data_IF_629136098753
#
_entry.id   IF_629136098753
#
_cell.length_a   1.000
_cell.length_b   1.000
_cell.length_c   1.000
_cell.angle_alpha   90.00
_cell.angle_beta   90.00
_cell.angle_gamma   90.00
#
_symmetry.space_group_name_H-M   'P 1'
#
loop_
_entity.id
_entity.type
_entity.pdbx_description
1 polymer ?
#
# COMPACT_ATOMS: atom_id res chain seq x y z
N UNK A 1 20.52 0.68 -14.91
CA UNK A 1 21.35 1.14 -13.74
C UNK A 1 21.20 0.95 -12.03
N UNK A 2 21.62 0.27 -11.00
CA UNK A 2 21.62 -0.30 -9.76
C UNK A 2 20.43 0.66 -9.11
N UNK A 3 19.15 0.15 -8.23
CA UNK A 3 18.59 0.81 -6.59
C UNK A 3 19.38 1.19 -5.58
N UNK A 4 20.19 0.36 -5.80
CA UNK A 4 21.66 1.12 -5.00
C UNK A 4 22.44 2.08 -5.10
N UNK A 5 22.44 3.02 -5.67
CA UNK A 5 23.20 4.00 -6.22
C UNK A 5 22.11 4.88 -5.77
N UNK A 6 20.75 5.55 -5.50
CA UNK A 6 19.58 6.18 -5.20
C UNK A 6 19.69 6.30 -3.88
N UNK A 7 20.37 5.33 -3.29
CA UNK A 7 19.79 5.06 -1.98
C UNK A 7 21.23 5.86 -0.88
N UNK A 8 22.28 6.38 -1.61
CA UNK A 8 23.44 7.03 -0.75
C UNK A 8 23.31 8.70 -1.01
N UNK A 9 22.18 9.24 -0.18
CA UNK A 9 22.47 10.31 -0.36
C UNK A 9 23.38 11.08 0.65
N UNK A 10 24.42 11.70 0.95
CA UNK A 10 25.31 12.19 1.63
C UNK A 10 26.38 11.55 2.70
N UNK A 11 26.53 10.31 2.62
CA UNK A 11 26.59 9.33 3.51
C UNK A 11 25.84 8.65 4.78
N UNK A 12 24.52 8.98 4.82
CA UNK A 12 23.04 8.17 5.25
C UNK A 12 22.64 7.26 4.40
N UNK A 13 22.77 6.02 5.81
CA UNK A 13 21.89 5.18 4.78
C UNK A 13 20.37 5.16 4.99
N UNK A 14 19.60 4.86 4.04
CA UNK A 14 18.01 4.67 4.00
C UNK A 14 17.31 3.53 4.17
N UNK A 15 16.48 3.13 5.11
CA UNK A 15 15.91 1.73 5.51
C UNK A 15 14.73 1.56 4.55
N UNK A 16 14.20 1.00 3.77
CA UNK A 16 12.69 0.56 3.67
C UNK A 16 12.01 0.08 4.79
N UNK A 17 10.73 0.22 4.63
CA UNK A 17 10.01 -0.54 6.40
C UNK A 17 10.20 -1.16 6.60
N UNK A 18 10.33 -2.43 6.10
CA UNK A 18 10.72 -3.75 6.45
C UNK A 18 12.11 -3.96 6.39
N UNK A 19 12.75 -3.11 6.35
CA UNK A 19 14.48 -3.96 6.19
C UNK A 19 15.44 -4.44 7.35
N UNK A 20 14.41 -5.40 8.52
CA UNK A 20 14.81 -5.51 9.76
C UNK A 20 16.25 -6.33 9.93
N UNK A 21 16.65 -7.11 8.51
CA UNK A 21 18.14 -7.79 8.96
C UNK A 21 18.98 -6.46 8.53
N UNK A 22 18.77 -5.72 7.13
CA UNK A 22 19.91 -4.48 7.14
C UNK A 22 19.77 -3.07 8.69
N UNK A 23 18.70 -3.04 9.02
CA UNK A 23 18.89 -2.29 10.50
C UNK A 23 19.79 -3.45 11.77
N UNK A 24 18.91 -4.22 12.10
CA UNK A 24 20.29 -5.21 12.87
C UNK A 24 21.60 -4.99 12.63
N UNK A 25 22.03 -4.99 11.27
CA UNK A 25 23.51 -5.35 10.54
C UNK A 25 23.95 -3.86 10.55
N UNK A 26 23.08 -3.07 10.60
CA UNK A 26 24.05 -1.61 10.71
C UNK A 26 23.78 -0.90 11.81
N UNK A 27 22.77 -1.47 12.92
CA UNK A 27 22.69 -0.77 14.23
C UNK A 27 22.96 -1.57 15.50
N UNK A 28 23.46 -2.55 14.86
CA UNK A 28 23.43 -3.94 16.17
C UNK A 28 22.66 -4.25 16.99
N UNK A 29 21.27 -3.90 16.53
CA UNK A 29 20.01 -4.18 17.56
C UNK A 29 19.35 -5.59 16.53
N UNK A 30 19.15 -6.56 18.13
CA UNK A 30 18.56 -7.95 17.02
C UNK A 30 16.83 -7.61 16.65
N UNK A 31 16.71 -8.05 15.71
CA UNK A 31 15.73 -7.75 14.98
C UNK A 31 14.02 -8.66 15.24
N UNK A 32 14.73 -9.21 16.73
CA UNK A 32 13.43 -9.86 17.77
C UNK A 32 12.94 -8.39 18.32
N UNK A 33 13.73 -7.40 18.85
CA UNK A 33 14.25 -6.59 19.31
C UNK A 33 13.12 -5.10 18.98
N UNK A 34 12.77 -4.77 17.22
CA UNK A 34 12.87 -4.29 16.69
C UNK A 34 11.20 -4.18 16.69
N UNK A 35 10.27 -3.26 16.84
CA UNK A 35 8.83 -2.76 16.37
C UNK A 35 8.85 -2.40 15.08
N UNK A 36 8.25 -2.67 14.17
CA UNK A 36 8.39 -2.25 12.60
C UNK A 36 7.19 -1.20 12.46
N UNK A 37 7.45 -0.04 13.17
CA UNK A 37 6.22 0.98 12.64
C UNK A 37 6.11 1.02 10.86
N UNK A 38 7.26 1.33 10.54
CA UNK A 38 7.47 1.20 9.08
C UNK A 38 7.10 0.58 7.89
N UNK A 39 6.73 -0.95 7.95
CA UNK A 39 6.25 -1.93 7.08
C UNK A 39 4.38 -1.75 7.17
N UNK A 40 3.43 -1.00 7.66
CA UNK A 40 2.10 -1.06 7.50
C UNK A 40 1.35 -1.99 8.17
N UNK A 41 1.70 -3.03 8.25
CA UNK A 41 1.48 -4.42 9.12
C UNK A 41 0.32 -4.33 10.13
N UNK A 42 -0.90 -5.02 10.10
CA UNK A 42 -1.58 -5.47 10.93
C UNK A 42 -0.62 -5.62 12.07
N UNK A 43 -1.12 -4.37 13.49
CA UNK A 43 -0.16 -5.28 14.55
C UNK A 43 -1.19 -6.44 15.56
N UNK A 44 -2.18 -6.58 15.15
CA UNK A 44 -2.97 -8.05 15.39
C UNK A 44 -2.43 -9.33 15.32
N UNK A 45 -1.32 -9.30 14.27
CA UNK A 45 -1.00 -10.78 13.24
C UNK A 45 -2.34 -11.30 12.55
N UNK A 46 -1.80 -12.73 12.22
CA UNK A 46 -2.60 -13.43 11.25
C UNK A 46 -3.65 -13.83 12.26
N UNK A 47 -5.30 -13.92 11.99
CA UNK A 47 -6.25 -14.12 12.54
C UNK A 47 -6.04 -16.07 13.05
N UNK A 48 -6.86 -16.25 14.23
CA UNK A 48 -6.78 -17.45 15.23
C UNK A 48 -6.78 -18.60 14.22
N UNK A 49 -8.08 -18.02 13.22
CA UNK A 49 -9.32 -19.19 12.51
C UNK A 49 -7.88 -19.58 11.45
N UNK A 50 -7.30 -19.06 10.60
CA UNK A 50 -6.58 -18.40 9.74
C UNK A 50 -5.09 -19.12 9.82
N UNK A 51 -4.77 -19.43 11.38
CA UNK A 51 -3.68 -19.94 12.52
C UNK A 51 -3.85 -21.78 12.24
N UNK A 52 -5.39 -21.63 12.71
CA UNK A 52 -5.62 -23.12 12.54
C UNK A 52 -5.71 -23.95 11.44
N UNK A 53 -6.40 -22.88 10.69
CA UNK A 53 -6.40 -23.35 9.32
C UNK A 53 -5.13 -23.86 8.49
N UNK A 54 -3.96 -23.04 8.33
CA UNK A 54 -2.99 -23.53 8.02
C UNK A 54 -2.53 -24.72 8.38
N UNK A 55 -2.53 -24.99 9.75
CA UNK A 55 -1.76 -25.72 10.90
C UNK A 55 -2.86 -27.22 9.83
N UNK A 56 -4.06 -26.97 10.25
CA UNK A 56 -4.68 -28.61 9.64
C UNK A 56 -4.47 -28.81 7.90
N UNK A 57 -4.24 -27.86 7.36
CA UNK A 57 -4.05 -28.26 6.18
C UNK A 57 -2.42 -28.02 5.97
N UNK A 58 -1.70 -28.45 6.12
CA UNK A 58 -0.19 -28.02 6.32
C UNK A 58 0.51 -29.30 4.85
N UNK A 59 -0.42 -30.05 4.55
CA UNK A 59 0.17 -31.39 3.67
C UNK A 59 -0.59 -31.24 2.35
N UNK A 60 -1.05 -29.81 2.42
CA UNK A 60 -1.45 -29.39 1.13
C UNK A 60 -0.26 -29.15 0.06
N UNK A 61 0.83 -29.09 0.91
CA UNK A 61 2.28 -28.46 -0.11
C UNK A 61 2.64 -29.87 -0.29
N UNK A 62 2.32 -30.76 -0.72
CA UNK A 62 2.59 -31.89 -1.20
C UNK A 62 1.88 -32.27 -2.54
N UNK A 63 0.76 -31.26 -3.06
CA UNK A 63 0.31 -31.03 -4.18
C UNK A 63 0.28 -30.16 -5.47
N UNK A 64 0.54 -29.29 -6.44
CA UNK A 64 0.19 -28.48 -6.98
C UNK A 64 -1.31 -28.16 -6.77
N UNK A 65 -1.35 -26.83 -6.37
CA UNK A 65 -2.86 -25.79 -6.45
C UNK A 65 -3.24 -25.96 -7.95
N UNK A 66 -4.23 -25.72 -7.75
CA UNK A 66 -5.26 -25.66 -9.00
C UNK A 66 -4.69 -24.12 -10.08
N UNK A 67 -4.49 -24.66 -10.93
CA UNK A 67 -3.76 -23.63 -11.86
C UNK A 67 -4.61 -22.57 -12.33
N UNK A 68 -6.05 -22.51 -12.09
CA UNK A 68 -7.51 -21.31 -12.00
C UNK A 68 -7.72 -20.75 -10.69
N UNK A 69 -7.17 -21.17 -9.53
CA UNK A 69 -7.39 -20.58 -8.15
C UNK A 69 -8.80 -20.39 -8.17
N UNK A 70 -9.80 -21.74 -8.33
CA UNK A 70 -11.32 -21.75 -8.38
C UNK A 70 -11.67 -21.06 -7.17
N UNK A 71 -11.57 -21.64 -6.33
CA UNK A 71 -11.88 -21.17 -4.98
C UNK A 71 -11.22 -20.14 -4.38
N UNK A 72 -10.23 -19.93 -4.46
CA UNK A 72 -9.83 -18.60 -4.03
C UNK A 72 -10.18 -17.28 -4.42
N UNK A 73 -10.71 -17.57 -5.88
CA UNK A 73 -11.57 -16.27 -6.84
C UNK A 73 -12.53 -16.03 -5.97
N UNK A 74 -13.24 -17.33 -5.87
CA UNK A 74 -14.67 -17.34 -5.39
C UNK A 74 -14.51 -16.49 -3.97
N UNK A 75 -13.75 -16.76 -2.57
CA UNK A 75 -13.21 -16.38 -1.69
C UNK A 75 -12.98 -14.75 -1.87
N UNK A 76 -12.22 -14.12 -2.48
CA UNK A 76 -12.12 -13.29 -2.81
C UNK A 76 -13.33 -12.78 -3.31
N UNK A 77 -14.42 -12.60 -4.18
CA UNK A 77 -15.69 -12.61 -5.22
C UNK A 77 -16.40 -11.91 -3.67
N UNK A 78 -16.56 -13.18 -3.02
CA UNK A 78 -17.65 -12.91 -1.71
C UNK A 78 -17.14 -11.82 -0.77
N UNK A 79 -15.87 -11.68 -0.42
CA UNK A 79 -15.55 -11.16 0.45
C UNK A 79 -15.45 -9.37 -0.41
N UNK A 80 -14.93 -9.58 -1.46
CA UNK A 80 -15.34 -8.05 -2.45
C UNK A 80 -16.83 -7.48 -2.86
N UNK A 81 -17.55 -8.47 -3.33
CA UNK A 81 -18.44 -8.23 -3.89
C UNK A 81 -18.40 -8.20 -5.48
N UNK A 82 -16.89 -7.85 -5.60
CA UNK A 82 -17.17 -8.50 -7.73
C UNK A 82 -17.53 -9.99 -7.72
N UNK A 83 -17.38 -10.20 -9.35
CA UNK A 83 -17.86 -11.17 -9.91
C UNK A 83 -16.12 -12.01 -9.81
N UNK A 84 -16.44 -13.55 -9.73
CA UNK A 84 -15.22 -14.80 -9.88
C UNK A 84 -14.32 -14.48 -10.99
N UNK A 85 -15.12 -14.24 -12.20
CA UNK A 85 -14.59 -14.05 -13.57
C UNK A 85 -13.98 -12.64 -13.35
N UNK A 86 -14.31 -11.72 -12.63
CA UNK A 86 -13.38 -10.33 -12.25
C UNK A 86 -11.96 -10.28 -11.52
N UNK A 87 -11.88 -11.87 -11.07
CA UNK A 87 -10.69 -11.59 -10.43
C UNK A 87 -9.24 -12.55 -11.01
N UNK A 88 -8.27 -11.59 -10.46
CA UNK A 88 -6.72 -11.91 -10.96
C UNK A 88 -5.68 -12.32 -9.27
N UNK A 89 -5.75 -13.96 -9.51
CA UNK A 89 -4.65 -13.54 -8.31
C UNK A 89 -3.08 -13.86 -8.66
N UNK A 90 -2.39 -13.30 -7.72
CA UNK A 90 -0.53 -12.91 -8.18
C UNK A 90 -0.04 -13.49 -6.62
N UNK A 91 1.30 -13.76 -7.27
CA UNK A 91 2.19 -13.80 -5.30
C UNK A 91 2.67 -12.44 -5.32
N UNK A 92 1.78 -11.88 -4.77
CA UNK A 92 1.39 -10.30 -4.08
C UNK A 92 1.09 -9.53 -5.10
N UNK A 93 0.69 -8.46 -4.68
CA UNK A 93 0.33 -6.55 -5.59
C UNK A 93 2.02 -6.89 -6.31
N UNK A 94 2.98 -6.92 -5.86
CA UNK A 94 4.37 -6.58 -6.96
C UNK A 94 4.49 -7.22 -8.00
N UNK A 95 3.83 -8.93 -8.33
CA UNK A 95 4.02 -9.27 -9.50
C UNK A 95 2.16 -8.83 -9.98
N UNK A 96 1.16 -8.17 -9.73
CA UNK A 96 0.25 -7.79 -10.50
C UNK A 96 0.52 -6.65 -11.44
N UNK A 97 1.01 -5.71 -10.37
CA UNK A 97 1.83 -4.82 -11.24
C UNK A 97 2.82 -4.56 -11.84
N UNK A 98 3.57 -5.62 -11.83
CA UNK A 98 4.48 -6.23 -13.30
C UNK A 98 3.89 -6.54 -14.14
N UNK A 99 2.75 -7.82 -14.13
CA UNK A 99 1.97 -8.09 -14.85
C UNK A 99 1.00 -6.91 -15.99
N UNK A 100 0.47 -6.27 -15.03
CA UNK A 100 -0.55 -5.53 -15.52
C UNK A 100 0.53 -4.44 -16.51
N UNK A 101 1.59 -4.27 -16.10
CA UNK A 101 2.39 -2.63 -16.90
C UNK A 101 2.87 -3.63 -18.17
N UNK A 102 3.63 -4.75 -17.97
CA UNK A 102 4.58 -5.61 -19.37
C UNK A 102 2.93 -5.98 -20.14
N UNK A 103 1.91 -6.20 -19.75
CA UNK A 103 0.79 -6.40 -21.01
C UNK A 103 0.06 -4.95 -21.61
N UNK A 104 -0.18 -3.91 -20.56
CA UNK A 104 -0.64 -2.98 -21.24
C UNK A 104 0.46 -2.33 -22.41
N UNK A 105 1.93 -2.41 -21.74
CA UNK A 105 3.27 -2.01 -22.57
C UNK A 105 3.07 -0.80 -22.47
N UNK A 106 2.83 0.45 -21.25
CA UNK A 106 2.72 1.71 -21.76
C UNK A 106 3.93 2.32 -22.31
N UNK A 107 3.53 3.30 -23.02
CA UNK A 107 4.86 4.60 -23.53
C UNK A 107 5.24 5.62 -22.44
N UNK A 108 3.93 5.94 -21.64
CA UNK A 108 4.02 6.87 -20.72
C UNK A 108 3.19 6.73 -19.85
N UNK A 109 3.49 6.47 -18.78
CA UNK A 109 3.00 6.42 -17.33
C UNK A 109 2.97 7.72 -16.52
N UNK A 110 1.20 8.65 -16.30
CA UNK A 110 1.62 9.32 -15.24
C UNK A 110 1.08 8.67 -13.87
N UNK A 111 1.71 9.04 -12.99
CA UNK A 111 1.91 8.48 -11.23
C UNK A 111 1.65 9.52 -10.81
N UNK A 112 0.44 9.47 -9.66
CA UNK A 112 0.48 10.20 -8.42
C UNK A 112 1.72 10.36 -7.44
N UNK A 113 2.27 11.30 -7.39
CA UNK A 113 3.26 11.52 -6.16
C UNK A 113 3.11 12.12 -5.02
N UNK A 114 3.80 12.26 -3.81
CA UNK A 114 4.57 10.99 -3.63
C UNK A 114 3.39 9.63 -3.29
N UNK A 115 4.45 8.57 -4.04
CA UNK A 115 3.76 7.17 -3.88
C UNK A 115 5.15 6.17 -3.80
N UNK A 116 4.55 4.88 -3.93
CA UNK A 116 5.35 3.78 -3.77
C UNK A 116 6.46 3.67 -5.10
N UNK A 117 7.42 3.33 -4.92
CA UNK A 117 8.60 3.44 -6.16
C UNK A 117 8.42 2.25 -7.00
N UNK A 118 7.56 1.14 -6.78
CA UNK A 118 7.28 -0.15 -7.96
C UNK A 118 6.78 0.62 -9.27
N UNK A 119 5.96 1.15 -8.75
CA UNK A 119 5.07 1.90 -10.06
C UNK A 119 6.28 2.31 -11.00
N UNK A 120 6.59 3.53 -11.14
CA UNK A 120 8.00 3.70 -11.45
C UNK A 120 9.12 2.89 -12.28
N UNK A 121 9.63 2.21 -11.48
CA UNK A 121 10.27 0.89 -11.70
C UNK A 121 10.13 0.25 -12.61
N UNK A 122 8.83 -0.47 -12.46
CA UNK A 122 7.96 -1.19 -13.60
C UNK A 122 7.96 -0.89 -14.91
N UNK A 123 7.18 -0.06 -14.99
CA UNK A 123 7.24 0.50 -16.17
C UNK A 123 8.18 1.72 -16.38
N UNK A 124 9.35 1.67 -16.03
CA UNK A 124 11.10 1.71 -16.51
C UNK A 124 11.28 0.62 -17.26
N UNK A 125 11.28 -0.65 -16.30
CA UNK A 125 11.63 -1.42 -16.50
C UNK A 125 11.09 -2.26 -18.07
N UNK A 126 9.92 -1.92 -18.31
CA UNK A 126 9.25 -2.74 -19.66
C UNK A 126 9.60 -1.09 -20.35
N UNK A 127 10.54 -0.36 -20.77
CA UNK A 127 10.87 1.02 -21.83
C UNK A 127 9.79 1.70 -21.56
N UNK A 128 8.64 2.61 -20.70
CA UNK A 128 8.05 3.18 -20.64
C UNK A 128 8.57 4.31 -20.07
N UNK A 129 8.25 5.70 -19.99
CA UNK A 129 8.32 6.75 -19.59
C UNK A 129 7.69 7.33 -18.27
N UNK A 130 8.13 7.81 -17.23
CA UNK A 130 6.82 8.01 -16.38
C UNK A 130 7.40 9.55 -15.63
N UNK A 131 6.12 10.81 -15.96
CA UNK A 131 5.78 11.56 -15.53
C UNK A 131 4.87 11.78 -14.07
N UNK A 132 5.09 12.30 -13.32
CA UNK A 132 4.30 12.73 -11.73
C UNK A 132 3.59 13.86 -11.85
N UNK A 133 2.09 13.32 -11.04
CA UNK A 133 1.22 14.19 -11.16
C UNK A 133 1.28 14.64 -9.20
N UNK A 134 2.43 15.71 -9.18
CA UNK A 134 2.69 16.03 -7.59
C UNK A 134 1.34 16.52 -6.18
N UNK A 135 0.78 15.63 -5.92
CA UNK A 135 0.03 16.24 -4.95
C UNK A 135 1.01 17.30 -3.87
N UNK A 136 -0.10 18.32 -3.71
CA UNK A 136 0.53 19.91 -2.92
C UNK A 136 0.54 19.73 -1.70
N UNK A 137 1.64 19.85 -0.45
CA UNK A 137 1.14 19.96 0.81
C UNK A 137 0.22 21.13 1.21
N UNK A 138 0.42 22.43 0.26
CA UNK A 138 -0.69 23.12 0.78
C UNK A 138 -2.40 22.75 0.20
N UNK A 139 -2.57 22.03 -0.08
CA UNK A 139 -3.68 21.13 -0.17
C UNK A 139 -3.82 20.30 0.62
N UNK A 140 -3.27 19.66 1.58
CA UNK A 140 -3.10 18.55 2.65
C UNK A 140 -2.80 17.27 1.92
N UNK A 141 -2.03 17.55 0.66
CA UNK A 141 -1.82 16.51 0.18
C UNK A 141 -2.98 15.81 -0.22
N UNK A 142 -4.14 16.56 -0.53
CA UNK A 142 -5.24 15.91 -1.76
C UNK A 142 -5.61 16.04 -2.93
N UNK A 143 -5.90 14.86 -3.78
CA UNK A 143 -6.12 15.26 -5.17
C UNK A 143 -6.57 16.11 -5.99
N UNK A 144 -6.10 16.83 -6.38
CA UNK A 144 -7.61 18.23 -7.28
C UNK A 144 -7.77 17.39 -8.67
N UNK A 145 -8.99 16.98 -8.54
CA UNK A 145 -9.30 16.13 -9.39
C UNK A 145 -9.87 16.42 -10.64
N UNK A 146 -9.78 17.94 -10.78
CA UNK A 146 -10.01 18.66 -11.70
C UNK A 146 -9.05 18.87 -12.75
N UNK A 147 -8.02 19.35 -12.05
CA UNK A 147 -6.48 19.75 -12.04
C UNK A 147 -5.70 18.36 -12.79
N UNK A 148 -5.63 17.38 -12.35
CA UNK A 148 -5.41 16.02 -12.77
C UNK A 148 -5.71 15.59 -13.76
N UNK A 149 -7.26 15.60 -14.09
CA UNK A 149 -7.82 15.35 -15.24
C UNK A 149 -7.52 16.47 -16.43
N UNK A 150 -6.93 17.83 -16.12
CA UNK A 150 -6.33 18.02 -17.07
C UNK A 150 -5.33 18.51 -17.55
N UNK A 151 -4.30 17.95 -16.53
CA UNK A 151 -3.01 17.17 -16.22
C UNK A 151 -2.89 15.93 -17.28
N UNK A 152 -3.87 14.98 -16.95
CA UNK A 152 -4.12 13.29 -18.15
C UNK A 152 -3.87 13.97 -19.51
N UNK A 153 -4.94 15.01 -19.81
CA UNK A 153 -4.79 15.14 -21.28
C UNK A 153 -3.43 15.97 -21.64
N UNK A 154 -2.93 16.92 -20.97
CA UNK A 154 -1.98 17.29 -21.21
C UNK A 154 -0.25 16.42 -21.54
N UNK A 155 -0.15 15.74 -20.70
CA UNK A 155 1.19 14.64 -20.84
C UNK A 155 1.05 13.86 -21.69
N UNK A 156 -0.39 13.22 -22.12
CA UNK A 156 -0.66 12.03 -23.08
C UNK A 156 -0.07 10.99 -22.64
N UNK A 157 -0.49 10.78 -21.34
CA UNK A 157 -0.39 9.55 -20.85
C UNK A 157 -0.92 7.80 -21.46
N UNK A 158 -0.99 6.73 -21.93
CA UNK A 158 -1.86 5.93 -21.43
C UNK A 158 -1.76 4.28 -20.59
N UNK A 159 -0.65 5.03 -19.42
CA UNK A 159 -1.16 4.12 -18.38
C UNK A 159 -1.50 5.93 -16.98
N UNK A 160 -2.20 5.64 -15.96
CA UNK A 160 -2.58 6.12 -14.84
C UNK A 160 -2.39 5.21 -13.48
N UNK A 161 -1.50 5.59 -12.70
CA UNK A 161 -1.14 4.96 -11.19
C UNK A 161 -1.53 6.15 -10.30
N UNK A 162 -2.72 5.62 -9.74
CA UNK A 162 -3.20 6.20 -8.47
C UNK A 162 -2.72 5.14 -7.12
N UNK A 163 -2.38 5.15 -6.18
CA UNK A 163 -2.51 4.38 -4.65
C UNK A 163 -3.54 5.40 -3.73
N UNK A 164 -4.69 4.52 -3.43
CA UNK A 164 -5.72 4.93 -2.77
C UNK A 164 -6.45 3.81 -1.78
N UNK A 165 -5.96 4.37 -0.13
CA UNK A 165 -5.11 5.43 0.37
C UNK A 165 -3.81 5.60 -0.17
N UNK A 166 -3.29 6.74 -0.04
CA UNK A 166 -2.10 6.88 -0.78
C UNK A 166 -1.01 6.25 0.30
N UNK A 167 -0.43 6.10 -0.05
CA UNK A 167 1.14 5.51 0.70
C UNK A 167 2.71 6.87 0.28
N UNK A 168 2.89 8.11 0.80
CA UNK A 168 3.03 7.27 2.36
C UNK A 168 1.84 8.40 2.71
N UNK A 169 1.15 9.73 2.08
CA UNK A 169 0.38 10.84 2.55
C UNK A 169 -0.99 10.36 3.33
N UNK A 170 -1.29 9.01 3.02
CA UNK A 170 -2.87 8.35 3.77
C UNK A 170 -3.91 9.05 3.12
N UNK A 171 -3.60 10.15 2.27
CA UNK A 171 -4.70 10.25 2.04
C UNK A 171 -5.62 10.24 1.05
N UNK A 172 -7.29 9.69 0.59
CA UNK A 172 -7.67 9.30 -0.07
C UNK A 172 -8.89 10.12 -0.74
N UNK A 173 -9.05 9.56 -2.04
CA UNK A 173 -10.06 9.95 -3.51
C UNK A 173 -11.07 8.96 -3.15
N UNK A 174 -12.24 9.82 -3.23
CA UNK A 174 -13.85 9.20 -2.74
C UNK A 174 -14.16 8.34 -4.47
N UNK A 175 -15.30 7.56 -3.99
CA UNK A 175 -15.22 6.74 -5.54
C UNK A 175 -16.54 7.53 -6.39
N UNK A 176 -17.01 8.66 -5.87
CA UNK A 176 -17.26 10.00 -6.60
C UNK A 176 -16.34 10.68 -7.18
N UNK A 177 -15.37 10.82 -6.97
CA UNK A 177 -14.03 11.40 -7.34
C UNK A 177 -13.35 10.68 -8.64
N UNK A 178 -13.44 9.17 -7.87
CA UNK A 178 -12.93 8.46 -9.14
C UNK A 178 -13.84 8.07 -10.10
N UNK A 179 -14.63 7.88 -10.21
CA UNK A 179 -15.40 7.98 -11.32
C UNK A 179 -15.49 9.29 -12.34
N UNK A 180 -15.06 10.20 -12.16
CA UNK A 180 -14.79 11.09 -12.63
C UNK A 180 -13.02 11.15 -13.41
N UNK A 181 -12.52 10.67 -12.51
CA UNK A 181 -10.67 10.30 -13.21
C UNK A 181 -11.34 9.09 -13.83
N UNK A 182 -11.59 7.81 -13.90
CA UNK A 182 -11.93 6.80 -14.70
C UNK A 182 -12.69 7.37 -16.13
N UNK A 183 -13.88 8.01 -16.04
CA UNK A 183 -14.91 8.70 -17.17
C UNK A 183 -13.73 9.61 -18.31
N UNK A 184 -12.38 10.45 -17.09
CA UNK A 184 -12.06 11.16 -18.28
C UNK A 184 -10.48 10.08 -18.48
N UNK A 185 -10.05 9.14 -18.11
CA UNK A 185 -9.36 8.22 -18.66
C UNK A 185 -10.00 7.89 -19.38
N UNK A 186 -11.16 7.47 -19.75
CA UNK A 186 -11.80 6.29 -21.28
C UNK A 186 -11.47 7.04 -22.04
N UNK A 187 -12.07 8.31 -21.75
CA UNK A 187 -12.10 9.19 -23.09
C UNK A 187 -11.26 9.72 -24.24
N UNK A 188 -10.06 9.17 -23.40
CA UNK A 188 -8.43 9.41 -23.42
C UNK A 188 -7.49 7.94 -23.65
N UNK A 189 -8.49 7.00 -23.87
CA UNK A 189 -7.64 6.03 -24.39
C UNK A 189 -6.42 5.25 -23.08
N UNK A 190 -6.53 5.99 -21.61
CA UNK A 190 -6.11 5.73 -21.22
C UNK A 190 -6.77 4.91 -19.91
N UNK A 191 -5.58 3.58 -19.67
CA UNK A 191 -5.74 2.49 -18.77
C UNK A 191 -5.17 3.12 -17.23
N UNK A 192 -6.13 2.58 -16.02
CA UNK A 192 -5.69 3.33 -14.86
C UNK A 192 -5.51 1.93 -13.89
N UNK A 193 -4.38 1.99 -13.11
CA UNK A 193 -4.25 1.06 -11.97
C UNK A 193 -4.12 1.75 -10.84
N UNK A 194 -5.56 1.39 -9.74
CA UNK A 194 -5.63 1.99 -8.60
C UNK A 194 -5.32 0.93 -7.59
N UNK A 195 -4.28 1.11 -6.73
CA UNK A 195 -4.04 0.15 -5.68
C UNK A 195 -4.51 0.37 -4.21
N UNK A 196 -5.60 -0.50 -4.26
CA UNK A 196 -6.22 -0.44 -2.70
C UNK A 196 -5.39 -1.34 -1.80
N UNK A 197 -4.32 -1.26 -1.52
CA UNK A 197 -3.81 -2.12 -0.64
C UNK A 197 -3.91 -1.47 1.09
N UNK A 198 -4.42 -0.27 1.47
CA UNK A 198 -4.55 0.08 2.22
C UNK A 198 -6.21 0.35 2.52
N UNK A 199 -7.30 0.02 1.39
CA UNK A 199 -8.32 0.33 1.38
C UNK A 199 -8.91 0.04 2.79
N UNK A 200 -9.14 -1.51 3.01
CA UNK A 200 -9.79 -2.01 4.23
C UNK A 200 -9.33 -1.77 4.90
N UNK A 201 -8.41 -0.66 5.66
CA UNK A 201 -8.57 -0.24 6.97
C UNK A 201 -9.14 1.24 7.03
N UNK A 202 -9.54 1.40 6.03
CA UNK A 202 -10.95 2.63 5.64
C UNK A 202 -12.11 2.50 7.04
N UNK A 203 -12.56 3.85 7.49
CA UNK A 203 -14.03 3.60 8.20
C UNK A 203 -14.49 2.98 7.91
N UNK A 204 -15.57 1.98 8.44
CA UNK A 204 -16.64 1.68 7.45
C UNK A 204 -17.57 2.26 6.81
N UNK A 205 -17.81 3.57 7.47
CA UNK A 205 -18.35 4.47 7.14
C UNK A 205 -18.28 5.24 6.36
N UNK A 206 -16.99 4.84 5.56
CA UNK A 206 -16.40 5.82 4.64
C UNK A 206 -15.76 5.03 3.33
N UNK A 207 -16.77 4.15 2.54
CA UNK A 207 -15.94 3.36 1.59
C UNK A 207 -14.99 4.04 1.01
N UNK A 208 -14.20 3.92 0.77
CA UNK A 208 -13.22 4.49 -0.67
C UNK A 208 -12.53 3.38 -1.76
N UNK A 209 -13.22 2.70 -1.46
CA UNK A 209 -13.66 1.40 -2.52
C UNK A 209 -13.66 1.45 -4.04
N UNK A 210 -12.21 1.33 -4.87
CA UNK A 210 -13.44 1.25 -6.32
C UNK A 210 -13.73 0.14 -7.02
N UNK A 211 -14.22 -0.80 -6.23
CA UNK A 211 -15.18 -1.95 -6.67
C UNK A 211 -16.27 -2.12 -7.05
N UNK A 212 -17.22 -1.03 -6.40
CA UNK A 212 -18.39 -0.54 -7.08
C UNK A 212 -18.27 -0.08 -8.29
N UNK A 213 -17.04 0.36 -8.87
CA UNK A 213 -17.23 1.35 -10.30
C UNK A 213 -17.08 0.21 -11.11
N UNK A 214 -16.21 -1.39 -11.09
CA UNK A 214 -16.40 -2.56 -11.75
C UNK A 214 -17.73 -2.51 -12.85
N UNK A 215 -18.88 -2.33 -12.50
CA UNK A 215 -19.97 -2.35 -13.62
C UNK A 215 -20.15 -1.15 -14.29
N UNK A 216 -19.38 -0.13 -13.80
CA UNK A 216 -19.13 0.74 -14.80
C UNK A 216 -18.11 1.42 -16.07
N UNK A 217 -16.90 0.78 -15.66
CA UNK A 217 -15.90 1.01 -16.67
C UNK A 217 -14.96 -0.10 -16.77
N UNK A 218 -14.70 -0.85 -17.40
CA UNK A 218 -13.35 -1.33 -18.05
C UNK A 218 -12.35 -0.88 -18.21
N UNK A 219 -11.72 0.42 -18.12
CA UNK A 219 -10.12 0.45 -18.45
C UNK A 219 -9.51 0.91 -17.42
N UNK A 220 -9.95 0.08 -16.24
CA UNK A 220 -9.03 0.16 -14.93
C UNK A 220 -8.96 -0.97 -14.03
N UNK A 221 -8.02 -1.27 -12.66
CA UNK A 221 -7.80 -2.52 -12.41
C UNK A 221 -7.63 -2.11 -11.00
N UNK A 222 -8.04 -2.73 -10.16
CA UNK A 222 -7.90 -2.72 -8.80
C UNK A 222 -7.49 -3.39 -7.71
N UNK A 223 -6.15 -3.45 -7.29
CA UNK A 223 -4.91 -4.48 -7.05
C UNK A 223 -5.46 -4.09 -5.09
N UNK A 224 -5.24 -5.31 -4.53
CA UNK A 224 -5.09 -5.53 -3.04
C UNK A 224 -4.31 -6.49 -2.72
N UNK A 225 -3.94 -6.62 -1.76
CA UNK A 225 -3.55 -7.90 -0.79
C UNK A 225 -3.35 -8.43 0.23
N UNK A 226 -3.02 -9.21 0.91
CA UNK A 226 -3.07 -9.88 2.11
C UNK A 226 -1.87 -9.29 3.24
N UNK A 227 -1.22 -8.98 2.81
CA UNK A 227 0.06 -8.51 3.59
C UNK A 227 0.22 -7.45 4.62
N UNK A 228 -0.82 -6.36 4.51
CA UNK A 228 -0.91 -5.10 4.92
C UNK A 228 -2.34 -5.65 6.16
N UNK A 229 -3.56 -5.79 5.61
CA UNK A 229 -4.94 -5.93 6.41
C UNK A 229 -5.17 -7.08 7.04
N UNK A 230 -4.53 -8.30 6.45
CA UNK A 230 -4.56 -9.62 7.19
C UNK A 230 -3.36 -10.34 7.83
N UNK A 231 -2.48 -9.29 7.58
CA UNK A 231 -0.98 -9.37 8.50
C UNK A 231 -0.02 -10.89 8.06
N UNK A 232 -0.01 -10.95 6.44
CA UNK A 232 0.48 -12.24 6.39
C UNK A 232 1.51 -11.97 5.05
N UNK A 233 2.49 -10.96 5.25
CA UNK A 233 3.43 -10.55 3.86
C UNK A 233 3.71 -12.06 3.14
N UNK A 234 4.42 -12.99 4.44
CA UNK A 234 5.13 -14.19 4.00
C UNK A 234 4.72 -15.15 3.33
N UNK A 235 2.98 -15.17 3.02
CA UNK A 235 2.17 -15.48 1.88
C UNK A 235 1.82 -15.42 0.60
N UNK A 236 2.28 -14.21 0.38
CA UNK A 236 3.00 -13.61 -1.25
C UNK A 236 1.23 -13.69 -1.47
N UNK A 237 0.46 -13.25 -1.15
CA UNK A 237 -1.19 -13.58 -1.84
C UNK A 237 -1.09 -11.93 -2.42
N UNK A 238 -1.56 -11.69 -3.19
CA UNK A 238 -2.57 -10.35 -3.78
C UNK A 238 -3.35 -10.82 -4.95
N UNK A 239 -4.33 -9.92 -5.42
CA UNK A 239 -5.44 -9.94 -6.37
C UNK A 239 -5.67 -8.87 -6.56
N UNK A 240 -5.63 -9.06 -8.26
CA UNK A 240 -6.29 -7.83 -8.85
C UNK A 240 -7.87 -8.45 -9.37
N UNK A 241 -8.76 -6.80 -9.59
CA UNK A 241 -10.35 -6.73 -10.05
C UNK A 241 -10.15 -6.05 -11.12
N UNK A 242 -10.88 -5.99 -12.08
CA UNK A 242 -11.29 -5.55 -13.26
C UNK A 242 -12.24 -6.48 -14.15
N UNK A 243 -13.26 -5.24 -14.75
CA UNK A 243 -14.27 -6.13 -15.40
C UNK A 243 -13.98 -6.01 -17.03
N UNK A 244 -12.10 -5.83 -17.26
CA UNK A 244 -11.65 -5.85 -18.64
C UNK A 244 -11.45 -7.52 -18.80
N UNK A 245 -12.42 -8.51 -18.87
CA UNK A 245 -12.38 -9.58 -19.20
C UNK A 245 -11.10 -9.81 -20.46
N UNK A 246 -11.29 -9.31 -21.69
CA UNK A 246 -9.78 -9.63 -22.65
C UNK A 246 -8.90 -9.28 -22.05
N UNK A 247 -8.43 -8.32 -21.31
CA UNK A 247 -7.24 -8.03 -20.37
C UNK A 247 -6.96 -9.09 -20.03
N UNK A 248 -7.51 -9.94 -18.53
CA UNK A 248 -7.47 -10.68 -17.63
C UNK A 248 -7.34 -11.63 -18.74
N UNK A 249 -7.71 -12.06 -19.85
CA UNK A 249 -7.52 -13.40 -20.40
C UNK A 249 -5.91 -13.39 -21.48
N UNK A 250 -5.81 -12.57 -21.77
CA UNK A 250 -4.26 -12.47 -22.33
C UNK A 250 -3.50 -11.96 -21.12
N UNK A 251 -3.93 -11.83 -19.42
CA UNK A 251 -2.78 -11.64 -18.89
C UNK A 251 -2.95 -13.49 -18.22
N UNK A 252 -3.66 -14.05 -18.00
CA UNK A 252 -3.45 -15.44 -18.16
C UNK A 252 -3.15 -16.31 -19.06
N UNK A 253 -3.28 -16.11 -20.18
CA UNK A 253 -2.04 -17.03 -20.87
C UNK A 253 -0.39 -16.44 -21.16
N UNK A 254 -0.24 -15.60 -20.79
CA UNK A 254 1.09 -15.05 -20.92
C UNK A 254 1.55 -15.44 -18.73
N UNK A 255 1.17 -15.31 -18.20
CA UNK A 255 1.20 -15.75 -16.64
C UNK A 255 2.18 -16.94 -16.31
N UNK A 256 2.90 -17.22 -16.15
CA UNK A 256 3.44 -18.61 -15.30
C UNK A 256 2.30 -19.11 -15.16
N UNK A 257 2.02 -20.17 -14.66
CA UNK A 257 1.31 -21.56 -13.72
C UNK A 257 1.46 -21.27 -12.48
N UNK A 258 0.53 -21.59 -11.44
CA UNK A 258 1.28 -21.93 -10.58
C UNK A 258 2.25 -21.32 -9.22
N UNK A 259 2.20 -19.42 -9.58
CA UNK A 259 2.59 -18.84 -8.86
C UNK A 259 2.36 -18.38 -7.52
N UNK A 260 0.68 -18.87 -7.48
CA UNK A 260 0.47 -18.98 -6.14
C UNK A 260 0.45 -20.10 -4.79
N UNK A 261 1.53 -20.34 -3.79
CA UNK A 261 1.26 -21.25 -3.48
C UNK A 261 0.03 -21.54 -2.43
N UNK A 262 0.26 -23.23 -2.54
CA UNK A 262 -1.45 -23.51 -1.78
C UNK A 262 -1.53 -23.29 -0.33
N UNK A 263 -0.63 -23.10 0.64
CA UNK A 263 -0.70 -22.53 2.09
C UNK A 263 -1.75 -21.17 1.93
N UNK A 264 -1.43 -20.20 0.76
CA UNK A 264 -1.93 -18.66 0.66
C UNK A 264 -3.20 -19.46 0.08
N UNK A 265 -3.56 -20.42 -1.01
CA UNK A 265 -5.05 -20.99 -1.46
C UNK A 265 -5.87 -21.30 0.14
N UNK A 266 -5.15 -21.76 0.91
CA UNK A 266 -6.08 -22.14 1.97
C UNK A 266 -6.26 -21.27 2.91
N UNK A 267 -5.26 -20.14 3.37
CA UNK A 267 -5.17 -19.17 3.85
C UNK A 267 -6.51 -18.02 3.31
N UNK A 268 -6.59 -18.10 2.32
CA UNK A 268 -7.76 -17.14 1.34
C UNK A 268 -8.91 -17.89 2.06
N UNK A 269 -9.33 -19.44 2.40
CA UNK A 269 -10.40 -19.98 2.49
C UNK A 269 -11.29 -19.33 4.24
N UNK A 270 -9.99 -18.98 4.56
CA UNK A 270 -10.60 -18.91 6.27
C UNK A 270 -10.44 -17.10 6.55
N UNK A 271 -9.71 -16.52 6.15
CA UNK A 271 -9.21 -15.04 6.26
C UNK A 271 -10.25 -14.00 5.39
N UNK A 272 -11.08 -13.64 4.40
CA UNK A 272 -11.65 -13.63 3.99
C UNK A 272 -13.50 -13.57 4.08
N UNK A 273 -13.32 -14.57 4.89
CA UNK A 273 -14.49 -14.87 5.88
C UNK A 273 -14.31 -15.00 7.91
N UNK A 274 -13.30 -14.43 7.96
CA UNK A 274 -13.20 -13.81 9.60
C UNK A 274 -13.51 -12.50 9.71
N UNK A 275 -14.75 -12.59 9.74
CA UNK A 275 -15.86 -11.33 10.34
C UNK A 275 -15.31 -10.56 11.79
N UNK A 276 -14.93 -11.27 12.34
CA UNK A 276 -14.62 -11.05 13.61
C UNK A 276 -13.27 -10.31 13.41
N UNK A 277 -12.35 -11.21 12.82
CA UNK A 277 -10.96 -10.33 12.53
C UNK A 277 -10.65 -9.42 11.97
N UNK A 278 -12.24 -8.98 11.39
CA UNK A 278 -11.93 -7.89 10.07
C UNK A 278 -12.34 -6.89 11.10
N UNK A 279 -13.64 -6.81 12.00
CA UNK A 279 -14.08 -5.92 12.62
C UNK A 279 -12.99 -5.54 13.90
N UNK A 280 -12.40 -6.46 14.28
CA UNK A 280 -11.67 -5.96 15.75
C UNK A 280 -10.16 -5.37 15.02
N UNK A 281 -10.13 -5.73 13.53
CA UNK A 281 -8.98 -4.97 12.63
C UNK A 281 -9.10 -3.32 12.79
N UNK A 282 -10.61 -3.24 12.38
CA UNK A 282 -11.41 -1.91 12.10
C UNK A 282 -11.35 -1.08 13.28
N UNK A 283 -11.70 -2.03 14.41
CA UNK A 283 -12.14 -1.08 15.45
C UNK A 283 -10.74 -0.56 15.94
N UNK A 284 -9.76 -1.22 16.11
CA UNK A 284 -8.44 -0.97 16.57
C UNK A 284 -7.56 -0.06 15.95
N UNK A 285 -7.34 -0.03 14.24
CA UNK A 285 -7.16 1.24 13.47
C UNK A 285 -7.88 2.42 13.49
N UNK A 286 -9.25 2.72 13.79
CA UNK A 286 -9.87 3.58 13.76
C UNK A 286 -9.84 4.59 15.26
N UNK A 287 -9.66 3.70 16.19
CA UNK A 287 -9.56 4.25 17.78
C UNK A 287 -8.05 4.80 17.87
N UNK A 288 -7.09 3.89 17.26
CA UNK A 288 -5.59 4.23 17.43
C UNK A 288 -5.14 5.53 16.37
N UNK A 289 -5.93 5.39 15.23
CA UNK A 289 -6.08 6.70 14.60
C UNK A 289 -6.66 7.96 14.56
N UNK A 290 -7.77 8.04 15.25
CA UNK A 290 -8.47 9.20 15.62
C UNK A 290 -7.43 9.43 16.99
N UNK A 291 -6.79 8.62 18.06
CA UNK A 291 -6.27 9.06 19.34
C UNK A 291 -4.89 9.92 18.96
N UNK A 292 -4.59 9.20 17.96
CA UNK A 292 -3.00 9.67 17.58
C UNK A 292 -2.95 10.79 16.52
N UNK A 293 -4.39 11.01 15.77
CA UNK A 293 -3.82 12.06 15.04
C UNK A 293 -4.69 13.27 15.59
N UNK A 294 -5.41 13.44 17.04
CA UNK A 294 -5.97 14.19 17.99
C UNK A 294 -4.67 14.79 18.86
N UNK A 295 -3.89 13.82 19.20
CA UNK A 295 -2.68 14.00 19.92
C UNK A 295 -1.74 14.68 19.22
N UNK A 296 -1.38 14.45 17.94
CA UNK A 296 -0.16 15.02 17.65
C UNK A 296 -0.71 16.66 16.56
N UNK A 297 -1.73 16.64 16.62
CA UNK A 297 -2.61 18.03 16.34
C UNK A 297 -1.97 19.51 17.30
N UNK A 298 -1.82 18.62 18.42
CA UNK A 298 -1.58 19.40 19.51
C UNK A 298 -0.24 19.99 20.09
N UNK A 299 0.80 19.08 19.32
CA UNK A 299 2.10 19.32 19.03
C UNK A 299 2.75 20.31 18.32
N UNK A 300 3.37 21.40 19.04
CA UNK A 300 3.55 22.46 18.82
C UNK A 300 4.83 22.82 17.06
N UNK A 301 5.39 21.61 16.94
CA UNK A 301 6.60 21.23 15.75
C UNK A 301 6.43 19.90 15.34
N UNK A 302 5.18 19.76 14.97
CA UNK A 302 4.65 19.09 13.96
C UNK A 302 3.50 19.28 13.26
N UNK A 303 3.57 19.05 11.67
CA UNK A 303 1.51 19.05 10.88
C UNK A 303 1.65 17.92 10.92
N UNK A 304 0.53 16.82 10.98
CA UNK A 304 0.00 16.32 10.43
C UNK A 304 -1.47 16.13 9.35
N UNK A 305 -1.46 15.38 8.71
CA UNK A 305 -2.67 14.88 7.63
C UNK A 305 -3.82 14.14 8.33
N UNK A 306 -4.81 14.45 7.32
CA UNK A 306 -5.59 13.69 8.23
C UNK A 306 -5.78 11.93 7.71
N UNK A 307 -5.33 10.71 8.24
CA UNK A 307 -5.14 9.60 7.62
C UNK A 307 -6.13 8.94 7.58
N UNK A 308 -6.33 8.23 6.37
CA UNK A 308 -7.27 7.34 5.74
C UNK A 308 -7.35 5.79 5.93
N UNK A 309 -5.68 5.53 6.01
CA UNK A 309 -5.10 3.89 5.91
C UNK A 309 -4.91 3.66 7.94
N UNK A 310 -3.83 2.68 7.59
CA UNK A 310 -3.41 2.06 8.79
C UNK A 310 -2.01 2.61 9.76
N UNK A 311 -1.46 4.75 8.68
CA UNK A 311 -0.47 4.99 8.83
C UNK A 311 -0.68 6.68 8.63
N UNK A 312 0.05 7.16 9.58
CA UNK A 312 -0.20 8.73 9.04
C UNK A 312 1.80 9.66 8.93
N UNK A 313 1.33 10.32 8.21
CA UNK A 313 2.08 11.17 7.50
C UNK A 313 2.31 12.57 8.46
N UNK A 314 3.74 12.73 8.91
CA UNK A 314 3.93 13.46 9.66
C UNK A 314 5.41 14.43 9.30
N UNK A 315 4.81 15.89 9.17
CA UNK A 315 6.11 17.18 8.82
C UNK A 315 6.60 17.37 10.11
N UNK A 316 8.19 17.43 10.14
CA UNK A 316 8.84 17.99 11.23
C UNK A 316 8.96 19.73 11.21
N UNK A 317 8.48 20.33 11.78
CA UNK A 317 8.55 22.00 11.70
C UNK A 317 9.72 22.74 12.82
N UNK A 318 10.58 21.49 13.53
CA UNK A 318 11.36 21.99 14.41
C UNK A 318 12.51 21.96 13.55
N UNK A 319 13.30 23.36 13.96
CA UNK A 319 14.29 23.86 13.51
C UNK A 319 15.40 23.16 13.91
N UNK A 320 16.11 22.40 12.83
CA UNK A 320 17.73 21.55 12.43
C UNK A 320 17.21 19.97 12.95
N UNK A 321 16.02 19.77 12.96
CA UNK A 321 15.80 18.23 13.30
C UNK A 321 14.96 18.02 11.59
N UNK A 322 15.83 16.54 10.98
CA UNK A 322 15.68 16.04 10.28
C UNK A 322 14.73 14.47 10.44
N UNK A 323 14.09 13.93 9.20
CA UNK A 323 13.18 12.87 9.60
C UNK A 323 14.08 11.66 9.28
N UNK A 324 15.96 11.88 9.12
CA UNK A 324 16.62 10.66 9.55
C UNK A 324 16.99 10.63 10.84
N UNK A 325 16.75 12.21 11.43
CA UNK A 325 17.66 12.29 13.34
C UNK A 325 16.19 11.73 13.39
N UNK A 326 15.03 11.68 13.68
CA UNK A 326 13.90 10.90 14.35
C UNK A 326 14.13 9.68 13.96
N UNK A 327 14.45 9.47 12.39
CA UNK A 327 14.54 7.77 12.50
C UNK A 327 15.78 7.17 13.18
N UNK A 328 17.27 7.90 13.32
CA UNK A 328 17.98 7.24 14.33
C UNK A 328 17.87 7.60 16.12
N UNK A 329 16.77 8.67 16.30
CA UNK A 329 16.60 8.64 17.54
C UNK A 329 15.54 7.46 18.45
N UNK A 330 14.68 7.14 16.88
CA UNK A 330 13.31 6.05 17.47
C UNK A 330 14.23 4.97 17.43
N UNK A 331 14.99 4.52 16.59
CA UNK A 331 15.31 3.00 16.10
C UNK A 331 16.42 2.43 17.08
N UNK A 332 17.49 3.52 17.71
CA UNK A 332 18.06 3.15 18.61
C UNK A 332 17.07 2.54 20.27
N UNK A 333 15.69 2.77 20.48
CA UNK A 333 14.79 2.23 21.28
C UNK A 333 14.23 1.25 20.61
N UNK A 334 14.47 0.36 19.98
CA UNK A 334 13.71 -0.60 18.76
C UNK A 334 12.73 -0.14 17.82
N UNK A 335 12.18 0.90 18.02
CA UNK A 335 11.18 1.61 17.22
C UNK A 335 11.54 1.94 15.94
N UNK A 336 11.22 1.23 15.20
CA UNK A 336 11.66 1.67 13.57
C UNK A 336 10.40 2.04 12.46
N UNK A 337 10.47 3.63 12.85
CA UNK A 337 9.73 4.33 11.76
C UNK A 337 10.05 4.33 10.35
N UNK A 338 9.87 5.20 9.40
CA UNK A 338 9.70 5.57 8.12
C UNK A 338 9.93 7.03 7.66
N UNK A 339 11.47 6.88 7.34
CA UNK A 339 12.05 8.11 7.18
C UNK A 339 11.59 8.35 5.44
N UNK A 340 10.91 9.40 5.23
CA UNK A 340 9.92 9.99 4.17
C UNK A 340 11.41 10.57 2.63
N UNK A 341 12.48 11.01 3.34
CA UNK A 341 13.19 11.65 1.99
C UNK A 341 13.76 10.99 0.85
N UNK A 342 13.22 10.01 1.26
CA UNK A 342 13.24 8.62 -0.51
C UNK A 342 12.18 8.73 -1.54
N UNK A 343 10.83 9.67 -0.79
CA UNK A 343 10.03 9.49 -2.03
C UNK A 343 10.14 10.91 -2.79
N UNK A 344 9.80 10.50 -3.89
CA UNK A 344 9.46 11.92 -4.85
C UNK A 344 8.55 12.99 -4.32
N UNK A 345 8.95 14.26 -4.14
CA UNK A 345 8.37 14.88 -3.63
C UNK A 345 8.59 15.45 -2.27
N UNK A 346 9.02 14.49 -1.53
CA UNK A 346 9.56 14.72 0.38
C UNK A 346 10.37 14.99 0.22
N UNK A 347 11.48 15.11 -0.61
CA UNK A 347 12.90 14.82 -0.60
C UNK A 347 13.50 16.35 0.66
N UNK A 348 12.87 16.96 1.25
CA UNK A 348 13.06 17.85 1.81
C UNK A 348 13.72 17.48 3.34
N UNK A 349 13.34 16.41 3.88
CA UNK A 349 14.40 15.42 5.12
C UNK A 349 13.43 16.06 5.80
N UNK A 350 11.45 16.32 5.54
CA UNK A 350 11.14 16.69 7.00
C UNK A 350 9.94 16.09 6.93
N UNK A 351 9.89 15.16 6.48
CA UNK A 351 8.88 14.17 6.76
C UNK A 351 9.05 12.98 7.10
N UNK A 352 8.32 12.16 7.67
CA UNK A 352 8.44 10.64 8.23
C UNK A 352 7.18 10.29 8.18
N UNK A 353 6.81 8.81 8.54
CA UNK A 353 5.48 7.78 8.29
C UNK A 353 5.72 7.10 9.16
N UNK A 354 4.95 6.83 10.21
CA UNK A 354 4.81 5.75 11.29
C UNK A 354 3.01 5.14 10.96
N UNK A 355 3.14 3.19 11.27
CA UNK A 355 1.57 2.98 11.57
C UNK A 355 1.00 2.64 12.58
N UNK A 356 -0.29 2.67 12.96
CA UNK A 356 -0.84 2.18 13.86
C UNK A 356 -0.33 0.97 14.52
N UNK A 357 0.25 0.49 15.70
CA UNK A 357 0.32 -0.85 16.07
C UNK A 357 -0.69 -0.53 17.46
N UNK A 358 -0.81 -1.79 18.48
CA UNK A 358 -1.22 -1.76 19.41
C UNK A 358 -1.28 -0.51 20.66
N UNK A 359 -2.08 0.04 21.75
CA UNK A 359 -2.06 1.13 22.18
C UNK A 359 -0.74 1.65 22.94
N UNK A 360 -0.28 0.57 23.92
CA UNK A 360 0.82 0.41 24.22
C UNK A 360 1.96 0.62 23.69
N UNK A 361 2.46 0.51 21.99
CA UNK A 361 3.33 0.27 21.24
C UNK A 361 3.50 1.45 21.14
N UNK A 362 2.45 2.37 20.49
CA UNK A 362 1.62 3.64 19.65
C UNK A 362 2.34 4.79 21.89
N UNK A 363 2.02 4.20 22.44
CA UNK A 363 2.20 5.08 23.13
C UNK A 363 4.04 5.44 23.69
N UNK A 364 4.52 4.53 24.03
CA UNK A 364 6.02 4.19 23.73
C UNK A 364 6.85 4.94 22.64
N UNK A 365 6.14 4.97 21.47
CA UNK A 365 6.19 5.68 20.00
C UNK A 365 6.33 7.06 20.50
N UNK A 366 5.07 7.43 20.74
CA UNK A 366 4.86 9.05 21.13
C UNK A 366 5.34 9.77 21.91
N UNK A 367 5.90 8.92 23.15
CA UNK A 367 6.75 9.43 24.28
C UNK A 367 8.22 9.57 23.29
N UNK A 368 9.13 8.84 22.43
CA UNK A 368 10.05 8.96 22.22
C UNK A 368 9.93 10.09 21.40
N UNK A 369 9.00 10.35 20.64
CA UNK A 369 8.89 11.14 19.61
C UNK A 369 8.68 12.79 19.93
N UNK A 370 8.22 12.86 21.27
CA UNK A 370 7.80 13.96 22.00
C UNK A 370 9.02 14.63 22.28
N UNK A 371 10.00 14.04 22.71
CA UNK A 371 11.63 13.75 23.40
C UNK A 371 12.58 14.44 22.37
N UNK A 372 12.33 14.11 21.12
CA UNK A 372 12.91 14.77 19.89
C UNK A 372 12.72 16.16 19.13
N UNK A 373 11.07 16.23 19.22
CA UNK A 373 9.91 17.04 18.10
C UNK A 373 9.33 18.03 19.99
N UNK A 374 9.14 18.01 20.67
CA UNK A 374 8.89 19.03 21.51
C UNK A 374 9.82 18.94 22.38
#
# INVERSE_FOLDING_TARGET
MNTDTQQKIEGKEHFHGSDLEKIEKYFGIPKEQITGFGANVNPLGISDKMREGLKEHIDVVTAYPDPEYTELRKHISDYTGCRPEEVLVGNGCTELISLFIQINHPKKALIVSPTYSEYEREVRLNGGEVDYYALQESNDFQLDVEDFCNTLKREGADLCVICNPNNPTSTATAPSEMRKILSRCRKLGIFVMIDETYAEFAPASTSISSVGLLSEFENFTIMRGISKFFAAPGLRLGYAMTSNLTLLQKIQEEKNPWTINSLAEVAGAYMFHDQEYINRTRDLISSERKRIYEELKTWKHVKVYEPHANFILVRILKEGVTSYDVFVHCIKRGLMLRDCSTFPGLEDETFFRFCFMMPEKNTELLECLREILE
#
